data_IF_426087093143
#
_entry.id   IF_426087093143
#
_cell.length_a   1.000
_cell.length_b   1.000
_cell.length_c   1.000
_cell.angle_alpha   90.00
_cell.angle_beta   90.00
_cell.angle_gamma   90.00
#
_symmetry.space_group_name_H-M   'P 1'
#
loop_
_entity.id
_entity.type
_entity.pdbx_description
1 polymer ?
#
# COMPACT_ATOMS: atom_id res chain seq x y z
N UNK A 1 4.99 3.16 2.28
CA UNK A 1 6.08 2.46 2.64
C UNK A 1 7.21 3.19 4.00
N UNK A 2 7.70 4.17 3.72
CA UNK A 2 8.90 5.08 4.60
C UNK A 2 8.07 5.60 6.05
N UNK A 3 7.12 5.84 5.54
CA UNK A 3 6.15 5.76 7.15
C UNK A 3 5.85 4.97 8.24
N UNK A 4 5.52 3.96 7.51
CA UNK A 4 5.60 2.19 8.13
C UNK A 4 6.81 1.73 9.01
N UNK A 5 8.29 1.99 7.85
CA UNK A 5 9.87 1.82 8.56
C UNK A 5 9.92 2.80 9.56
N UNK A 6 9.80 4.17 9.06
CA UNK A 6 10.03 5.31 10.73
C UNK A 6 8.81 4.76 11.80
N UNK A 7 7.89 4.51 11.30
CA UNK A 7 6.84 4.02 12.44
C UNK A 7 7.98 2.59 13.28
N UNK A 8 8.27 2.00 12.49
CA UNK A 8 8.86 0.23 13.12
C UNK A 8 10.07 0.56 13.69
N UNK A 9 10.76 1.97 13.32
CA UNK A 9 11.99 1.53 13.82
C UNK A 9 12.27 2.48 15.19
N UNK A 10 11.07 3.54 15.27
CA UNK A 10 11.05 4.31 16.41
C UNK A 10 10.23 2.96 17.49
N UNK A 11 9.18 2.47 17.31
CA UNK A 11 8.62 1.04 17.99
C UNK A 11 9.66 0.26 18.62
N UNK A 12 10.32 -0.32 17.54
CA UNK A 12 11.85 -1.18 17.84
C UNK A 12 12.71 -0.42 19.12
N UNK A 13 13.27 0.89 19.03
CA UNK A 13 13.65 1.39 20.25
C UNK A 13 13.20 1.41 20.39
N UNK A 14 11.65 1.71 21.19
CA UNK A 14 11.17 1.61 22.32
C UNK A 14 11.11 0.63 22.81
N UNK A 15 11.22 -0.62 22.09
CA UNK A 15 10.63 -1.99 23.09
C UNK A 15 12.25 -2.54 23.59
N UNK A 16 13.09 -1.73 22.77
CA UNK A 16 14.49 -2.28 22.50
C UNK A 16 15.27 -2.60 24.22
N UNK A 17 15.07 -3.72 25.12
CA UNK A 17 15.41 -3.65 26.23
C UNK A 17 14.83 -2.84 27.36
N UNK A 18 13.35 -2.35 26.88
CA UNK A 18 12.58 -1.47 27.92
C UNK A 18 12.84 0.11 27.59
N UNK A 19 14.02 0.15 26.53
CA UNK A 19 14.77 1.60 26.30
C UNK A 19 13.64 2.71 26.30
N UNK A 20 12.63 2.67 26.41
CA UNK A 20 11.51 3.56 25.89
C UNK A 20 10.90 4.14 27.58
N UNK A 21 11.49 3.12 28.54
CA UNK A 21 11.52 3.70 30.30
C UNK A 21 12.41 4.37 30.62
N UNK A 22 13.34 4.72 29.79
CA UNK A 22 14.91 5.43 30.10
C UNK A 22 14.63 6.63 29.64
N UNK A 23 14.29 6.39 28.49
CA UNK A 23 14.20 7.94 27.15
C UNK A 23 13.21 8.46 26.90
N UNK A 24 12.96 9.39 27.13
CA UNK A 24 11.30 10.21 26.10
C UNK A 24 11.29 9.36 24.50
N UNK A 25 10.01 9.25 23.89
CA UNK A 25 9.96 9.19 22.89
C UNK A 25 10.05 10.11 21.73
N UNK A 26 10.29 11.73 22.06
CA UNK A 26 11.00 12.51 21.03
C UNK A 26 12.28 12.57 20.85
N UNK A 27 12.88 12.06 21.79
CA UNK A 27 14.45 11.43 21.52
C UNK A 27 14.77 10.33 20.36
N UNK A 28 13.75 9.33 20.51
CA UNK A 28 13.85 8.47 19.17
C UNK A 28 13.27 9.31 18.08
N UNK A 29 12.28 9.94 18.33
CA UNK A 29 11.42 10.43 16.89
C UNK A 29 12.71 11.95 16.25
N UNK A 30 13.19 12.67 17.17
CA UNK A 30 14.64 13.55 16.47
C UNK A 30 15.37 12.33 15.43
N UNK A 31 15.98 11.52 15.90
CA UNK A 31 16.80 10.56 15.41
C UNK A 31 16.51 9.78 14.21
N UNK A 32 14.91 8.94 14.48
CA UNK A 32 14.57 8.12 13.46
C UNK A 32 13.72 8.80 12.46
N UNK A 33 14.06 9.02 11.17
CA UNK A 33 13.31 9.92 10.03
C UNK A 33 13.32 8.90 8.88
N UNK A 34 12.23 9.50 8.01
CA UNK A 34 11.91 8.74 6.78
C UNK A 34 13.86 8.80 5.77
N UNK A 35 14.91 9.43 6.40
CA UNK A 35 15.95 9.19 5.71
C UNK A 35 17.25 8.28 6.28
N UNK A 36 16.66 8.09 8.00
CA UNK A 36 18.02 7.14 9.06
C UNK A 36 16.40 5.69 9.41
N UNK A 37 15.34 5.70 9.10
CA UNK A 37 15.28 4.46 9.63
C UNK A 37 15.74 3.06 9.19
N UNK A 38 16.28 3.02 7.60
CA UNK A 38 16.95 2.26 7.60
C UNK A 38 18.83 1.58 8.05
N UNK A 39 19.28 2.85 8.46
CA UNK A 39 20.45 2.68 8.69
C UNK A 39 21.23 2.16 9.92
N UNK A 40 21.06 0.82 9.80
CA UNK A 40 21.97 0.16 11.13
C UNK A 40 22.55 0.83 12.19
N UNK A 41 23.64 1.81 11.69
CA UNK A 41 24.64 2.33 12.13
C UNK A 41 24.08 3.39 13.15
N UNK A 42 22.64 4.37 13.00
CA UNK A 42 21.78 5.17 13.50
C UNK A 42 21.32 4.36 15.17
N UNK A 43 20.97 3.06 14.98
CA UNK A 43 20.36 2.24 15.78
C UNK A 43 21.58 2.08 16.49
N UNK A 44 22.22 1.67 16.24
CA UNK A 44 23.67 0.71 17.11
C UNK A 44 24.63 2.23 17.96
N UNK A 45 24.98 3.51 17.31
CA UNK A 45 25.84 4.53 17.75
C UNK A 45 24.96 4.91 18.52
N UNK A 46 23.38 4.79 18.90
CA UNK A 46 22.43 6.14 19.83
C UNK A 46 21.84 5.02 20.80
N UNK A 47 21.83 3.71 21.16
CA UNK A 47 21.95 2.44 21.79
C UNK A 47 23.34 2.44 22.84
N UNK A 48 24.47 2.69 22.05
CA UNK A 48 25.71 3.06 22.88
C UNK A 48 25.98 4.23 23.85
N UNK A 49 25.69 5.17 22.72
CA UNK A 49 25.56 6.45 23.58
C UNK A 49 24.41 6.69 24.61
N UNK A 50 23.26 5.99 24.43
CA UNK A 50 22.41 5.73 25.95
C UNK A 50 23.11 5.31 27.13
N UNK A 51 24.01 3.90 26.66
CA UNK A 51 24.58 3.36 27.71
C UNK A 51 25.34 3.87 28.56
N UNK A 52 26.42 4.68 27.03
CA UNK A 52 28.03 5.77 28.11
C UNK A 52 26.82 6.41 29.04
N UNK A 53 26.02 7.47 28.52
CA UNK A 53 25.53 8.46 28.99
C UNK A 53 24.50 8.03 30.12
N UNK A 54 23.46 7.37 30.31
CA UNK A 54 22.83 6.92 31.08
C UNK A 54 22.40 5.57 32.17
N UNK A 55 23.66 4.71 32.16
CA UNK A 55 23.77 3.28 32.49
C UNK A 55 24.95 3.06 33.48
N UNK A 56 25.81 4.65 34.14
CA UNK A 56 26.82 4.72 35.05
C UNK A 56 26.04 4.43 35.89
N UNK A 57 26.64 4.11 37.34
CA UNK A 57 26.28 4.29 38.57
C UNK A 57 25.37 2.63 39.51
N UNK A 58 25.11 2.47 40.25
CA UNK A 58 25.14 1.11 41.23
C UNK A 58 23.27 0.93 40.50
N UNK A 59 22.43 1.81 39.98
CA UNK A 59 21.15 1.90 39.57
C UNK A 59 21.17 1.60 37.97
N UNK A 60 22.05 0.96 37.64
CA UNK A 60 22.13 0.64 35.87
C UNK A 60 21.80 -0.85 36.12
N UNK A 61 21.75 -1.60 37.14
CA UNK A 61 21.21 -2.79 37.56
C UNK A 61 19.77 -3.22 37.10
N UNK A 62 19.09 -2.16 37.84
CA UNK A 62 17.90 -2.47 37.74
C UNK A 62 17.04 -1.86 36.66
N UNK A 63 17.54 -1.49 35.80
CA UNK A 63 16.78 -0.89 34.29
C UNK A 63 17.00 -1.95 33.33
N UNK A 64 16.29 -2.37 32.75
CA UNK A 64 16.50 -3.70 31.57
C UNK A 64 17.36 -3.38 30.33
N UNK A 65 17.16 -2.18 29.98
CA UNK A 65 18.26 -1.35 28.89
C UNK A 65 19.98 -1.42 29.28
N UNK A 66 20.08 -1.26 30.45
CA UNK A 66 21.48 -0.80 31.29
C UNK A 66 21.72 -2.17 31.83
N UNK A 67 21.25 -3.22 32.00
CA UNK A 67 21.24 -4.76 32.42
C UNK A 67 21.82 -5.07 31.23
N UNK A 68 21.25 -5.28 30.51
CA UNK A 68 21.30 -5.55 28.88
C UNK A 68 22.51 -4.93 28.52
N UNK A 69 22.78 -3.72 28.08
CA UNK A 69 24.22 -3.11 27.91
C UNK A 69 25.34 -3.32 28.33
N UNK A 70 25.44 -3.70 29.96
CA UNK A 70 26.50 -3.65 30.19
C UNK A 70 27.17 -5.11 30.55
N UNK A 71 26.06 -6.33 30.41
CA UNK A 71 26.07 -7.60 30.42
C UNK A 71 26.15 -8.52 28.99
N UNK A 72 25.30 -7.78 28.01
CA UNK A 72 25.72 -8.93 26.88
C UNK A 72 26.74 -8.68 25.82
N UNK A 73 27.44 -9.50 25.39
CA UNK A 73 28.24 -9.74 24.40
C UNK A 73 28.17 -8.20 23.22
N UNK A 74 29.01 -7.65 23.50
CA UNK A 74 29.00 -6.10 22.78
C UNK A 74 28.32 -6.64 21.07
N UNK A 75 28.85 -7.36 20.81
CA UNK A 75 28.54 -7.74 19.21
C UNK A 75 27.06 -8.19 19.27
N UNK A 76 26.41 -9.33 20.35
CA UNK A 76 25.22 -9.37 20.06
C UNK A 76 24.01 -8.09 20.54
N UNK A 77 24.86 -7.37 21.07
CA UNK A 77 23.66 -5.48 21.69
C UNK A 77 23.54 -4.89 20.42
N UNK A 78 24.70 -4.71 19.61
CA UNK A 78 25.14 -4.25 18.04
C UNK A 78 24.14 -4.72 17.14
N UNK A 79 24.46 -6.24 17.01
CA UNK A 79 23.21 -6.60 16.31
C UNK A 79 22.08 -6.56 16.23
N UNK A 80 21.37 -6.75 17.63
CA UNK A 80 20.30 -6.59 17.76
C UNK A 80 19.60 -5.22 17.78
N UNK A 81 20.28 -4.09 18.35
CA UNK A 81 20.21 -2.41 17.67
C UNK A 81 20.17 -2.68 16.36
N UNK A 82 20.90 -3.15 15.03
CA UNK A 82 21.15 -3.01 13.96
C UNK A 82 19.87 -3.58 13.38
N UNK A 83 19.54 -4.83 13.49
CA UNK A 83 17.98 -5.68 13.49
C UNK A 83 16.78 -4.83 13.63
N UNK A 84 16.89 -4.33 14.62
CA UNK A 84 15.74 -2.26 14.44
C UNK A 84 15.78 -2.42 13.17
N UNK A 85 17.16 -1.75 12.73
CA UNK A 85 16.58 -1.03 11.22
C UNK A 85 16.39 -1.93 9.87
N UNK A 86 16.61 -2.92 10.05
CA UNK A 86 16.81 -4.19 9.18
C UNK A 86 15.23 -4.34 9.17
N UNK A 87 14.14 -5.00 10.37
CA UNK A 87 13.11 -4.39 10.38
C UNK A 87 12.02 -3.94 9.68
N UNK A 88 12.95 -2.36 9.88
CA UNK A 88 11.92 -1.12 9.96
C UNK A 88 12.17 -1.05 8.23
N UNK A 89 13.11 -1.48 7.56
CA UNK A 89 13.49 -1.40 6.13
C UNK A 89 12.49 -2.65 5.26
N UNK A 90 12.43 -3.86 5.68
CA UNK A 90 11.67 -4.74 5.56
C UNK A 90 10.29 -4.19 5.79
N UNK A 91 9.55 -3.64 6.75
CA UNK A 91 8.13 -3.13 6.84
C UNK A 91 7.64 -2.15 5.85
N UNK A 92 9.18 -1.25 5.64
CA UNK A 92 8.76 -0.18 4.73
C UNK A 92 8.42 -0.97 3.09
N UNK A 93 9.04 -1.62 2.29
CA UNK A 93 9.70 -2.64 1.36
C UNK A 93 7.96 -3.11 1.47
N UNK A 94 7.37 -4.47 2.50
CA UNK A 94 5.72 -4.44 2.60
C UNK A 94 4.89 -3.58 2.18
N UNK A 95 4.95 -2.41 2.85
CA UNK A 95 3.88 -1.53 2.97
C UNK A 95 4.02 -0.74 1.73
N UNK A 96 5.17 -0.55 0.92
CA UNK A 96 5.34 -0.03 -0.31
C UNK A 96 4.38 -1.01 -1.53
N UNK A 97 4.38 -2.37 -1.45
CA UNK A 97 4.26 -3.57 -2.70
C UNK A 97 2.74 -3.26 -1.85
N UNK A 98 1.85 -3.68 -0.86
CA UNK A 98 0.67 -3.57 -0.65
C UNK A 98 0.29 -2.28 -0.69
N UNK A 99 0.61 -1.57 -1.17
CA UNK A 99 0.20 0.18 -1.85
C UNK A 99 -0.33 -0.34 -3.21
N UNK A 100 1.05 -0.69 -3.76
CA UNK A 100 1.08 -0.99 -5.28
C UNK A 100 -0.18 -1.86 -5.53
N UNK A 101 -0.01 -2.72 -5.05
CA UNK A 101 -0.80 -3.87 -5.53
C UNK A 101 -2.41 -3.71 -5.13
N UNK A 102 -2.73 -2.95 -4.04
CA UNK A 102 -4.49 -2.36 -3.62
C UNK A 102 -4.23 -1.20 -4.89
N UNK A 103 -3.30 -0.31 -5.25
CA UNK A 103 -3.51 0.64 -6.46
C UNK A 103 -3.64 -0.07 -7.57
N UNK A 104 -3.21 -1.19 -8.59
CA UNK A 104 -3.28 -2.21 -9.43
C UNK A 104 -5.07 -2.66 -9.27
N UNK A 105 -4.90 -3.12 -8.08
CA UNK A 105 -6.67 -3.56 -8.14
C UNK A 105 -7.84 -2.43 -8.33
N UNK A 106 -7.47 -1.58 -7.79
CA UNK A 106 -8.02 -0.45 -7.77
C UNK A 106 -8.49 0.43 -9.36
N UNK A 107 -7.10 0.53 -10.25
CA UNK A 107 -6.96 0.67 -11.38
C UNK A 107 -7.80 -0.56 -12.36
N UNK A 108 -7.43 -1.64 -12.08
CA UNK A 108 -8.31 -3.12 -12.71
C UNK A 108 -9.66 -3.27 -12.65
N UNK A 109 -9.99 -2.55 -11.29
CA UNK A 109 -11.48 -2.25 -11.08
C UNK A 109 -12.66 -1.27 -11.38
N UNK A 110 -11.74 -0.22 -12.19
CA UNK A 110 -12.12 0.83 -12.46
C UNK A 110 -12.16 0.79 -14.36
N UNK A 111 -11.30 -0.04 -14.37
CA UNK A 111 -11.06 -0.22 -16.15
C UNK A 111 -11.93 -1.41 -16.61
N UNK A 112 -12.35 -2.47 -15.41
CA UNK A 112 -13.48 -3.46 -15.52
C UNK A 112 -14.69 -2.84 -16.02
N UNK A 113 -14.99 -1.71 -15.18
CA UNK A 113 -16.29 -1.33 -15.27
C UNK A 113 -16.83 -0.12 -16.18
N UNK A 114 -15.31 0.44 -17.06
CA UNK A 114 -15.37 1.04 -18.11
C UNK A 114 -15.91 0.14 -18.90
N UNK A 115 -14.99 -0.81 -19.60
CA UNK A 115 -15.26 -2.13 -20.44
C UNK A 115 -16.78 -2.55 -20.59
N UNK A 116 -17.31 -2.85 -19.45
CA UNK A 116 -18.85 -2.84 -19.33
C UNK A 116 -19.26 -2.59 -19.88
N UNK A 117 -19.33 -1.02 -19.36
CA UNK A 117 -20.38 0.18 -19.50
C UNK A 117 -20.64 0.65 -21.13
N UNK A 118 -18.71 0.46 -21.99
CA UNK A 118 -18.90 0.48 -23.80
C UNK A 118 -19.62 -0.93 -24.14
N UNK A 119 -19.32 -1.99 -23.58
CA UNK A 119 -20.33 -3.53 -24.04
C UNK A 119 -21.36 -3.10 -24.14
N UNK A 120 -22.20 -2.70 -22.93
CA UNK A 120 -23.49 -2.44 -22.94
C UNK A 120 -24.22 -1.39 -23.91
N UNK A 121 -23.39 -0.51 -24.07
CA UNK A 121 -23.76 0.35 -24.94
C UNK A 121 -23.78 0.20 -26.58
N UNK A 122 -22.79 -1.00 -26.97
CA UNK A 122 -22.61 -1.48 -27.86
C UNK A 122 -24.00 -2.56 -28.20
N UNK A 123 -23.87 -3.50 -27.16
CA UNK A 123 -25.18 -4.64 -27.10
C UNK A 123 -26.65 -3.50 -27.40
N UNK A 124 -27.13 -2.44 -26.92
CA UNK A 124 -27.96 -1.60 -26.90
C UNK A 124 -28.34 -0.94 -28.00
N UNK A 125 -27.48 -0.77 -29.18
CA UNK A 125 -26.97 0.01 -30.35
C UNK A 125 -27.43 -1.47 -31.21
N UNK A 126 -26.54 -2.39 -31.19
CA UNK A 126 -27.07 -3.55 -32.00
C UNK A 126 -28.53 -4.18 -31.70
N UNK A 127 -28.99 -3.90 -30.49
CA UNK A 127 -30.06 -4.53 -30.86
C UNK A 127 -31.42 -3.35 -31.57
N UNK A 128 -31.24 -1.97 -31.01
CA UNK A 128 -31.40 -0.78 -31.82
C UNK A 128 -31.79 -1.36 -33.69
N UNK A 129 -30.13 -1.52 -34.28
CA UNK A 129 -29.77 -1.78 -35.30
C UNK A 129 -30.84 -2.78 -35.99
N UNK A 130 -30.97 -4.00 -34.96
CA UNK A 130 -31.60 -5.62 -35.55
C UNK A 130 -33.38 -4.98 -35.55
N UNK A 131 -34.06 -4.89 -34.50
CA UNK A 131 -35.24 -3.76 -34.52
C UNK A 131 -35.37 -2.78 -35.88
N UNK A 132 -34.71 -1.96 -35.82
CA UNK A 132 -34.38 -1.10 -36.92
C UNK A 132 -34.38 -2.08 -38.55
N UNK A 133 -33.19 -2.57 -38.58
CA UNK A 133 -33.43 -3.76 -39.83
C UNK A 133 -35.03 -4.52 -40.30
N UNK A 134 -35.58 -5.22 -39.25
CA UNK A 134 -36.68 -5.86 -39.45
C UNK A 134 -37.65 -4.64 -39.53
N UNK A 135 -38.00 -3.65 -38.97
CA UNK A 135 -38.78 -2.30 -39.22
C UNK A 135 -38.85 -1.77 -40.73
N UNK A 136 -37.44 -1.74 -41.42
CA UNK A 136 -36.94 -1.15 -42.35
C UNK A 136 -37.54 -2.21 -43.83
N UNK A 137 -37.30 -3.47 -43.61
CA UNK A 137 -37.65 -4.09 -44.48
C UNK A 137 -39.08 -4.89 -44.52
N UNK A 138 -40.13 -4.32 -43.18
CA UNK A 138 -41.29 -4.43 -43.21
C UNK A 138 -42.19 -3.49 -43.86
N UNK A 139 -41.42 -2.58 -43.64
CA UNK A 139 -42.11 -1.02 -44.10
C UNK A 139 -42.04 -0.99 -45.87
N UNK A 140 -40.86 -1.20 -46.50
CA UNK A 140 -40.61 -1.74 -47.86
C UNK A 140 -41.25 -2.59 -48.47
N UNK A 141 -41.65 -4.21 -47.62
CA UNK A 141 -42.28 -5.09 -48.36
C UNK A 141 -43.62 -4.28 -48.14
N UNK A 142 -44.39 -3.98 -47.30
CA UNK A 142 -45.75 -3.10 -47.61
C UNK A 142 -45.63 -1.91 -49.02
N UNK A 143 -44.66 -1.55 -49.23
CA UNK A 143 -44.73 -0.53 -49.86
C UNK A 143 -44.86 -0.87 -51.26
N UNK A 144 -44.11 -2.16 -51.85
CA UNK A 144 -44.32 -2.95 -52.91
C UNK A 144 -45.83 -3.61 -52.90
N UNK A 145 -46.35 -4.01 -52.29
CA UNK A 145 -47.62 -4.61 -52.41
C UNK A 145 -48.70 -3.23 -52.60
N UNK A 146 -48.33 -1.94 -52.36
CA UNK A 146 -49.38 -1.32 -52.84
C UNK A 146 -49.22 -0.83 -53.86
N UNK A 147 -47.90 -0.94 -54.54
CA UNK A 147 -47.75 -0.46 -55.95
C UNK A 147 -48.56 -1.03 -57.08
N UNK A 148 -48.52 -2.62 -56.38
CA UNK A 148 -49.43 -4.02 -57.61
C UNK A 148 -50.48 -3.68 -57.26
N UNK A 149 -51.01 -3.24 -56.41
CA UNK A 149 -52.87 -3.20 -56.31
C UNK A 149 -53.00 -1.75 -56.83
N UNK A 150 -52.51 -0.53 -56.97
CA UNK A 150 -52.85 0.30 -58.27
C UNK A 150 -52.54 -0.11 -59.45
N UNK A 151 -51.62 -0.70 -59.57
CA UNK A 151 -51.50 -1.51 -61.37
C UNK A 151 -52.86 -1.75 -61.65
N UNK A 152 -53.45 -2.82 -60.55
CA UNK A 152 -54.19 -3.94 -61.21
C UNK A 152 -55.60 -2.92 -60.97
N UNK A 153 -55.83 -1.86 -60.59
CA UNK A 153 -56.76 -1.16 -60.53
C UNK A 153 -57.05 0.39 -61.97
N UNK A 154 -55.62 -0.18 -62.53
CA UNK A 154 -55.33 1.12 -63.39
C UNK A 154 -55.94 0.27 -65.01
N UNK A 155 -55.88 -0.98 -64.90
CA UNK A 155 -56.21 -1.88 -66.08
C UNK A 155 -57.73 -1.93 -66.01
#
# INVERSE_FOLDING_TARGET
>A
GIEAGVKEGIQGLKNFFGLGKLITITEIENLINSTSYFKKMTYVTFTQRIKISRCEGPLSSSIQFCSAANHQPQRAFSEGASGIAETAEYMAEVAKEGVLEKGAQATSSLTTAIIASVVAILVIVLVMVIIYLILRYLRKKKMKKKLQYIKLLEE
#
